data_IF_188786794333
#
_entry.id   IF_188786794333
#
_cell.length_a   1.000
_cell.length_b   1.000
_cell.length_c   1.000
_cell.angle_alpha   90.00
_cell.angle_beta   90.00
_cell.angle_gamma   90.00
#
_symmetry.space_group_name_H-M   'P 1'
#
loop_
_entity.id
_entity.type
_entity.pdbx_description
1 polymer ?
#
# COMPACT_ATOMS: atom_id res chain seq x y z
N UNK A 1 -9.30 7.70 -7.67
CA UNK A 1 -8.30 7.57 -8.24
C UNK A 1 -7.30 7.98 -7.60
N UNK A 2 -7.17 9.39 -7.33
CA UNK A 2 -5.69 9.85 -6.57
C UNK A 2 -5.34 8.30 -5.49
N UNK A 3 -5.66 8.03 -4.80
CA UNK A 3 -5.01 7.13 -4.08
C UNK A 3 -4.48 5.90 -4.70
N UNK A 4 -5.28 5.56 -6.01
CA UNK A 4 -4.65 4.40 -6.88
C UNK A 4 -3.17 4.80 -7.42
N UNK A 5 -3.32 6.04 -7.91
CA UNK A 5 -1.95 6.73 -8.60
C UNK A 5 -0.78 6.54 -7.64
N UNK A 6 -1.12 7.23 -6.27
CA UNK A 6 -0.27 6.98 -5.27
C UNK A 6 -0.14 5.73 -5.12
N UNK A 7 -0.37 4.79 -4.98
CA UNK A 7 -0.56 3.34 -4.62
C UNK A 7 0.94 2.76 -6.15
N UNK A 8 0.28 2.92 -7.02
CA UNK A 8 1.55 2.50 -8.20
C UNK A 8 2.61 3.27 -8.01
N UNK A 9 2.20 4.67 -8.34
CA UNK A 9 3.57 5.14 -7.95
C UNK A 9 4.63 4.84 -6.69
N UNK A 10 3.76 4.48 -5.61
CA UNK A 10 4.84 4.38 -4.48
C UNK A 10 5.18 2.84 -4.65
N UNK A 11 4.71 1.99 -5.09
CA UNK A 11 4.98 0.12 -5.23
C UNK A 11 6.11 0.56 -6.57
N UNK A 12 6.32 1.13 -7.33
CA UNK A 12 6.80 1.58 -8.18
C UNK A 12 7.98 2.20 -8.01
N UNK A 13 8.18 3.22 -6.83
CA UNK A 13 9.75 3.49 -6.36
C UNK A 13 10.02 3.21 -5.41
N UNK A 14 9.55 2.05 -4.47
CA UNK A 14 9.45 1.23 -3.67
C UNK A 14 10.76 0.10 -4.29
N UNK A 15 10.17 -0.88 -5.48
CA UNK A 15 10.84 -1.50 -6.47
C UNK A 15 12.26 -0.98 -6.86
N UNK A 16 11.83 0.12 -7.44
CA UNK A 16 13.46 1.01 -7.68
C UNK A 16 14.44 1.53 -6.80
N UNK A 17 13.88 1.33 -5.68
CA UNK A 17 14.99 1.44 -4.61
C UNK A 17 15.08 0.03 -3.87
N UNK A 18 14.76 -0.89 -3.77
CA UNK A 18 14.64 -2.28 -3.45
C UNK A 18 15.34 -3.43 -4.42
N UNK A 19 15.66 -2.38 -5.93
CA UNK A 19 16.41 -3.33 -6.91
C UNK A 19 17.93 -2.80 -6.40
N UNK A 20 18.70 -3.98 -5.97
CA UNK A 20 20.33 -3.81 -5.86
C UNK A 20 21.35 -5.15 -7.03
N UNK A 21 22.58 -4.82 -7.34
CA UNK A 21 23.57 -5.82 -7.86
C UNK A 21 22.85 -7.35 -8.01
N UNK A 22 21.98 -7.76 -6.84
CA UNK A 22 21.87 -9.15 -6.77
C UNK A 22 20.52 -9.11 -6.30
N UNK A 23 19.65 -8.31 -5.70
CA UNK A 23 18.16 -8.56 -6.24
C UNK A 23 17.10 -7.78 -7.25
N UNK A 24 16.33 -8.77 -7.46
CA UNK A 24 15.65 -8.12 -8.85
C UNK A 24 13.81 -8.32 -8.33
N UNK A 25 12.82 -7.62 -7.79
CA UNK A 25 11.75 -7.90 -7.75
C UNK A 25 10.86 -7.90 -8.52
N UNK A 26 9.89 -8.85 -9.00
CA UNK A 26 8.93 -9.11 -9.69
C UNK A 26 8.03 -8.06 -9.34
N UNK A 27 8.49 -7.09 -10.26
CA UNK A 27 7.65 -5.49 -10.40
C UNK A 27 6.28 -6.12 -10.86
N UNK A 28 6.37 -6.39 -11.97
CA UNK A 28 4.55 -6.47 -12.52
C UNK A 28 3.61 -7.55 -11.67
N UNK A 29 4.71 -8.28 -11.16
CA UNK A 29 3.39 -9.45 -10.65
C UNK A 29 3.06 -8.49 -8.94
N UNK A 30 4.23 -7.94 -8.30
CA UNK A 30 3.89 -7.31 -7.21
C UNK A 30 2.90 -6.16 -7.19
N UNK A 31 2.84 -5.40 -8.66
CA UNK A 31 1.82 -4.10 -8.95
C UNK A 31 0.69 -4.44 -9.06
N UNK A 32 0.70 -5.71 -10.33
CA UNK A 32 -0.44 -6.50 -9.89
C UNK A 32 -1.08 -6.75 -8.48
N UNK A 33 -0.67 -7.39 -7.59
CA UNK A 33 -1.26 -8.09 -7.18
C UNK A 33 -1.73 -6.57 -5.88
N UNK A 34 -0.89 -5.75 -5.66
CA UNK A 34 -1.20 -4.86 -4.67
C UNK A 34 -2.39 -3.45 -5.43
N UNK A 35 -2.51 -3.58 -6.52
CA UNK A 35 -3.36 -2.66 -7.62
C UNK A 35 -4.92 -4.03 -7.52
N UNK A 36 -5.28 -5.21 -7.28
CA UNK A 36 -6.00 -5.90 -7.44
C UNK A 36 -6.49 -5.98 -6.26
N UNK A 37 -5.62 -6.17 -4.73
CA UNK A 37 -5.94 -5.91 -3.51
C UNK A 37 -6.17 -4.38 -3.22
N UNK A 38 -5.94 -3.06 -3.87
CA UNK A 38 -6.26 -2.22 -3.21
C UNK A 38 -7.96 -2.36 -4.06
N UNK A 39 -8.17 -2.04 -5.36
CA UNK A 39 -9.27 -2.35 -6.50
C UNK A 39 -10.68 -3.26 -5.56
N UNK A 40 -10.20 -4.22 -5.08
CA UNK A 40 -10.64 -5.18 -4.12
C UNK A 40 -11.05 -4.33 -2.76
N UNK A 41 -10.52 -4.15 -2.09
CA UNK A 41 -10.56 -3.28 -0.63
C UNK A 41 -11.53 -1.85 -0.82
N UNK A 42 -11.17 -1.54 -1.72
CA UNK A 42 -12.12 0.26 -2.52
C UNK A 42 -13.68 -0.68 -2.90
N UNK A 43 -13.77 -1.46 -3.58
CA UNK A 43 -15.29 -1.85 -4.19
C UNK A 43 -15.80 -2.05 -3.02
N UNK A 44 -15.50 -2.87 -1.82
CA UNK A 44 -15.96 -3.46 -0.46
C UNK A 44 -16.07 -2.28 0.29
N UNK A 45 -15.24 -1.22 0.05
CA UNK A 45 -15.56 0.05 0.97
C UNK A 45 -16.83 0.65 0.80
N UNK A 46 -17.06 1.09 -0.70
CA UNK A 46 -17.81 1.60 -1.73
C UNK A 46 -19.24 0.95 -0.81
N UNK A 47 -19.27 -0.29 -1.31
CA UNK A 47 -20.37 -1.55 -1.17
C UNK A 47 -20.46 -1.62 0.28
N UNK A 48 -20.20 -0.88 1.33
CA UNK A 48 -20.78 -1.58 2.44
C UNK A 48 -21.10 -0.59 2.93
N UNK A 49 -21.98 -0.08 1.96
CA UNK A 49 -23.51 1.61 3.07
C UNK A 49 -24.35 1.08 3.74
N UNK A 50 -24.48 -0.23 4.21
CA UNK A 50 -25.93 -0.53 4.80
C UNK A 50 -25.66 -1.61 5.97
N UNK A 51 -24.28 -2.66 6.20
CA UNK A 51 -24.37 -3.75 6.83
C UNK A 51 -23.11 -3.46 7.66
N UNK A 52 -22.98 -4.49 8.68
CA UNK A 52 -21.86 -4.26 10.02
C UNK A 52 -20.80 -4.28 9.22
N UNK A 53 -19.95 -3.14 9.20
CA UNK A 53 -18.67 -3.33 8.46
C UNK A 53 -17.31 -4.70 9.03
N UNK A 54 -18.20 -5.49 10.31
CA UNK A 54 -17.24 -6.34 10.47
C UNK A 54 -17.57 -7.88 9.89
N UNK A 55 -18.52 -8.33 10.00
CA UNK A 55 -18.82 -9.47 8.88
C UNK A 55 -18.40 -9.62 7.57
N UNK A 56 -18.20 -8.29 6.92
CA UNK A 56 -18.13 -8.04 5.63
C UNK A 56 -16.83 -8.20 5.88
N UNK A 57 -15.86 -7.46 6.51
CA UNK A 57 -14.67 -6.98 6.20
C UNK A 57 -13.80 -8.70 6.75
N UNK A 58 -14.77 -9.59 7.29
CA UNK A 58 -13.87 -10.91 7.96
C UNK A 58 -13.68 -11.63 6.51
N UNK A 59 -15.39 -11.86 5.82
CA UNK A 59 -15.79 -12.22 4.81
C UNK A 59 -14.66 -11.83 3.56
N UNK A 60 -14.16 -10.39 3.57
CA UNK A 60 -13.26 -10.49 2.52
C UNK A 60 -12.09 -11.39 2.96
N UNK A 61 -11.36 -10.56 3.71
CA UNK A 61 -10.11 -11.15 4.40
C UNK A 61 -10.25 -13.22 4.42
N UNK A 62 -11.38 -13.19 4.83
CA UNK A 62 -11.07 -15.35 4.57
C UNK A 62 -10.95 -15.15 3.04
N UNK A 63 -11.49 -14.48 2.01
CA UNK A 63 -11.35 -15.00 0.81
C UNK A 63 -10.00 -14.60 0.18
N UNK A 64 -9.53 -13.25 0.67
CA UNK A 64 -7.95 -12.75 -0.22
C UNK A 64 -6.82 -13.50 0.74
N UNK A 65 -6.88 -14.37 1.77
CA UNK A 65 -6.01 -15.03 2.42
C UNK A 65 -5.46 -16.28 1.87
N UNK A 66 -6.49 -17.11 0.82
CA UNK A 66 -5.94 -18.08 0.03
C UNK A 66 -5.63 -17.46 -1.16
N UNK A 67 -5.80 -16.13 -1.89
CA UNK A 67 -5.34 -15.60 -2.82
C UNK A 67 -3.62 -15.37 -2.58
N UNK A 68 -3.91 -14.66 -1.63
CA UNK A 68 -2.67 -14.56 -0.78
C UNK A 68 -1.30 -15.59 -0.85
N UNK A 69 -1.81 -16.76 0.24
CA UNK A 69 -1.51 -17.81 0.38
C UNK A 69 -0.91 -18.49 -1.07
N UNK A 70 -1.55 -18.63 -2.14
CA UNK A 70 -1.79 -19.05 -3.02
C UNK A 70 -0.46 -18.01 -4.38
N UNK A 71 -0.56 -16.90 -4.10
CA UNK A 71 0.93 -15.72 -4.82
C UNK A 71 2.05 -16.50 -4.00
N UNK A 72 2.47 -16.83 -3.07
CA UNK A 72 3.49 -16.73 -2.46
C UNK A 72 4.32 -18.00 -2.96
N UNK A 73 3.96 -19.06 -2.93
CA UNK A 73 4.35 -20.33 -3.84
C UNK A 73 4.39 -20.18 -5.27
N UNK A 74 3.46 -19.31 -5.93
CA UNK A 74 3.28 -18.73 -7.16
C UNK A 74 4.65 -17.85 -7.82
N UNK A 75 4.63 -16.77 -6.81
CA UNK A 75 6.19 -15.98 -7.09
C UNK A 75 7.39 -16.94 -7.37
N UNK A 76 7.86 -17.79 -6.04
CA UNK A 76 8.89 -18.98 -6.25
C UNK A 76 8.58 -19.53 -7.17
N UNK A 77 8.04 -19.86 -8.05
CA UNK A 77 7.31 -20.70 -9.19
C UNK A 77 8.20 -20.34 -10.54
N UNK A 78 7.27 -18.48 -10.31
CA UNK A 78 7.96 -17.88 -11.41
C UNK A 78 9.80 -16.97 -11.23
N UNK A 79 10.23 -17.23 -10.10
CA UNK A 79 11.57 -17.18 -9.69
C UNK A 79 12.94 -18.47 -10.38
N UNK A 80 11.64 -19.68 -10.09
CA UNK A 80 12.17 -20.83 -10.59
C UNK A 80 12.73 -21.10 -12.50
N UNK A 81 11.93 -20.56 -12.99
CA UNK A 81 11.82 -20.36 -14.89
C UNK A 81 12.74 -19.37 -14.85
N UNK A 82 13.16 -18.12 -13.98
CA UNK A 82 14.02 -17.03 -14.21
C UNK A 82 15.53 -17.34 -13.73
N UNK A 83 15.42 -18.22 -13.11
CA UNK A 83 17.11 -18.74 -12.88
C UNK A 83 18.23 -18.07 -12.22
N UNK A 84 17.47 -17.03 -10.86
CA UNK A 84 18.05 -15.69 -10.41
C UNK A 84 18.62 -16.23 -9.66
N UNK A 85 19.58 -15.41 -8.93
CA UNK A 85 21.37 -15.79 -8.19
C UNK A 85 20.04 -16.44 -6.45
N UNK A 86 19.39 -15.32 -6.49
CA UNK A 86 18.75 -15.15 -4.74
C UNK A 86 16.98 -15.01 -4.90
N UNK A 87 16.75 -15.92 -5.43
CA UNK A 87 14.76 -16.22 -5.54
C UNK A 87 14.50 -16.10 -4.48
N UNK A 88 14.81 -16.16 -3.05
CA UNK A 88 13.92 -15.95 -1.82
C UNK A 88 13.95 -14.00 -1.42
N UNK A 89 15.21 -13.67 -1.50
CA UNK A 89 15.28 -12.00 -1.83
C UNK A 89 14.19 -11.41 -2.63
N UNK A 90 14.29 -11.70 -4.07
CA UNK A 90 13.66 -11.24 -5.04
C UNK A 90 12.39 -11.10 -4.63
N UNK A 91 11.55 -12.37 -3.92
CA UNK A 91 10.11 -12.47 -3.63
C UNK A 91 9.58 -12.27 -2.56
N UNK A 92 10.95 -11.94 -1.43
CA UNK A 92 11.03 -11.18 -0.22
C UNK A 92 11.05 -9.70 -0.59
N UNK A 93 11.48 -9.17 -1.49
CA UNK A 93 11.25 -7.37 -2.01
C UNK A 93 9.98 -7.31 -2.88
N UNK A 94 9.42 -8.40 -3.46
CA UNK A 94 8.05 -7.90 -4.07
C UNK A 94 6.75 -8.27 -2.90
N UNK A 95 7.01 -9.06 -2.08
CA UNK A 95 6.21 -9.12 -1.18
C UNK A 95 6.35 -7.66 0.04
N UNK A 96 7.84 -7.04 0.04
CA UNK A 96 7.73 -6.13 1.04
C UNK A 96 7.12 -5.15 0.30
N UNK A 97 7.19 -4.73 -1.15
CA UNK A 97 6.23 -3.62 -1.37
C UNK A 97 5.07 -3.58 -1.63
N UNK A 98 4.12 -4.97 -1.48
CA UNK A 98 2.82 -5.24 -1.43
C UNK A 98 2.39 -5.25 0.06
N UNK A 99 3.22 -5.27 0.90
CA UNK A 99 2.63 -5.37 2.39
C UNK A 99 3.23 -3.77 3.17
N UNK A 100 4.04 -3.49 2.35
CA UNK A 100 4.86 -1.77 2.87
C UNK A 100 3.61 -0.81 2.65
N UNK A 101 3.36 -0.82 1.22
CA UNK A 101 2.81 0.34 0.06
C UNK A 101 0.81 -0.22 0.00
N UNK A 102 0.95 -1.40 -0.61
CA UNK A 102 -0.51 -1.62 -0.71
C UNK A 102 -1.20 -1.99 -0.08
N UNK A 103 -0.68 -2.60 1.10
CA UNK A 103 -1.68 -3.15 2.53
C UNK A 103 -2.08 -1.81 3.37
N UNK A 104 -1.20 -1.21 3.41
CA UNK A 104 -1.86 0.54 4.21
C UNK A 104 -2.60 1.50 3.21
N UNK A 105 -2.54 1.50 2.07
CA UNK A 105 -3.14 2.16 1.04
C UNK A 105 -4.46 1.62 1.07
N UNK A 106 -4.46 0.27 0.98
CA UNK A 106 -5.94 -0.41 0.69
C UNK A 106 -6.93 -0.16 2.05
N UNK A 107 -6.00 -0.28 3.27
CA UNK A 107 -6.56 0.40 4.69
C UNK A 107 -7.29 1.39 4.48
N UNK A 108 -6.33 2.46 4.08
CA UNK A 108 -7.18 3.75 4.00
C UNK A 108 -8.66 3.97 3.15
N UNK A 109 -8.77 3.04 2.15
CA UNK A 109 -10.21 3.13 1.83
C UNK A 109 -11.36 3.11 2.49
N UNK A 110 -11.07 2.48 3.80
CA UNK A 110 -12.40 1.90 4.94
C UNK A 110 -12.03 3.40 6.22
N UNK A 111 -10.95 4.67 5.74
CA UNK A 111 -11.76 5.57 6.67
C UNK A 111 -12.44 6.29 6.43
N UNK A 112 -13.15 6.67 5.46
CA UNK A 112 -14.68 7.21 5.29
C UNK A 112 -15.43 6.43 5.90
N UNK A 113 -15.62 5.13 6.24
CA UNK A 113 -16.57 4.48 6.93
C UNK A 113 -16.76 4.53 8.89
N UNK A 114 -15.32 5.18 8.80
CA UNK A 114 -15.19 5.48 10.48
C UNK A 114 -16.21 6.77 10.78
N UNK A 115 -16.19 7.31 10.30
CA UNK A 115 -17.30 8.64 10.09
C UNK A 115 -18.46 8.54 11.21
N UNK A 116 -18.97 7.01 10.66
CA UNK A 116 -20.57 7.41 11.05
C UNK A 116 -21.46 7.58 10.66
N UNK A 117 -21.54 9.03 9.64
CA UNK A 117 -22.50 9.15 8.81
C UNK A 117 -22.86 8.60 7.53
N UNK A 118 -23.73 7.75 7.53
CA UNK A 118 -24.21 7.04 6.30
C UNK A 118 -23.40 7.11 5.44
N UNK A 119 -22.60 5.82 4.72
CA UNK A 119 -22.36 6.01 3.62
C UNK A 119 -20.53 6.09 2.89
N UNK A 120 -20.16 6.02 2.32
CA UNK A 120 -18.48 6.28 1.67
C UNK A 120 -17.89 7.50 1.54
N UNK A 121 -17.51 8.53 2.11
CA UNK A 121 -17.47 10.06 1.83
C UNK A 121 -15.82 10.50 1.50
N UNK A 122 -15.63 10.47 0.44
CA UNK A 122 -14.49 10.74 -0.30
C UNK A 122 -13.41 12.25 -0.01
N UNK A 123 -14.54 13.01 0.83
CA UNK A 123 -13.98 14.28 1.39
C UNK A 123 -13.04 14.07 2.68
N UNK A 124 -13.24 12.71 3.24
CA UNK A 124 -12.64 12.30 4.38
C UNK A 124 -11.22 12.26 4.31
N UNK A 125 -11.18 10.48 2.86
CA UNK A 125 -9.55 11.11 2.58
C UNK A 125 -8.52 11.92 1.90
N UNK A 126 -9.47 12.78 1.17
CA UNK A 126 -8.91 14.14 1.08
C UNK A 126 -8.68 15.26 2.01
N UNK A 127 -9.61 14.89 2.97
CA UNK A 127 -9.20 16.06 4.14
C UNK A 127 -7.93 15.20 5.17
N UNK A 128 -8.03 13.83 4.98
CA UNK A 128 -6.78 13.20 5.72
C UNK A 128 -5.52 13.36 4.99
N UNK A 129 -5.49 13.19 3.80
CA UNK A 129 -4.48 13.54 3.13
C UNK A 129 -3.48 15.13 2.81
N UNK A 130 -4.69 16.18 3.34
CA UNK A 130 -4.04 17.60 3.07
C UNK A 130 -3.69 17.61 4.34
N UNK A 131 -4.29 16.87 5.74
CA UNK A 131 -3.82 17.39 7.44
C UNK A 131 -2.31 17.12 7.15
N UNK A 132 -2.20 15.67 6.76
CA UNK A 132 -0.52 15.12 6.54
C UNK A 132 0.59 16.52 5.68
N UNK A 133 0.06 16.52 4.90
CA UNK A 133 0.52 17.52 3.65
C UNK A 133 1.20 18.84 4.22
N UNK A 134 -0.41 19.41 5.10
CA UNK A 134 -0.27 20.51 6.03
C UNK A 134 0.97 20.16 7.25
N UNK A 135 1.01 19.20 7.55
CA UNK A 135 1.30 19.12 8.74
C UNK A 135 3.17 19.06 8.61
N UNK A 136 3.41 18.71 7.31
CA UNK A 136 5.24 18.24 6.68
C UNK A 136 5.30 19.47 5.87
N UNK A 137 4.46 20.80 5.70
CA UNK A 137 4.93 21.92 4.13
C UNK A 137 4.87 22.90 6.18
N UNK A 138 4.41 22.46 7.30
CA UNK A 138 4.15 23.38 8.24
C UNK A 138 5.51 23.26 8.87
N UNK A 139 5.80 21.81 8.99
CA UNK A 139 7.21 21.10 10.10
C UNK A 139 8.13 21.89 9.61
N UNK A 140 8.35 21.93 7.71
CA UNK A 140 9.65 22.07 6.84
C UNK A 140 9.61 23.53 7.12
N UNK A 141 8.73 24.41 7.21
CA UNK A 141 8.79 26.02 7.76
C UNK A 141 9.09 26.70 9.17
N UNK A 142 8.40 25.73 9.75
CA UNK A 142 9.32 25.74 11.28
C UNK A 142 10.23 25.36 11.17
N UNK A 143 10.70 24.43 11.01
CA UNK A 143 12.55 23.88 11.00
C UNK A 143 13.45 24.88 10.04
N UNK A 144 13.13 25.61 8.97
CA UNK A 144 13.97 26.45 8.58
C UNK A 144 14.01 27.61 8.87
N UNK A 145 12.53 28.14 10.02
CA UNK A 145 12.77 29.54 10.28
C UNK A 145 13.16 29.47 12.20
N UNK A 146 13.13 28.42 12.36
CA UNK A 146 13.20 28.53 13.95
C UNK A 146 14.49 27.63 14.02
N UNK A 147 14.39 26.30 13.39
CA UNK A 147 15.70 25.48 13.66
C UNK A 147 16.88 25.80 13.88
N UNK A 148 17.42 26.00 15.04
CA UNK A 148 19.41 26.86 15.11
C UNK A 148 20.53 25.13 15.22
N UNK A 149 19.81 24.25 14.80
CA UNK A 149 20.59 22.48 15.23
C UNK A 149 20.38 21.91 14.68
N UNK A 150 20.89 21.57 13.32
CA UNK A 150 20.50 20.11 12.18
C UNK A 150 20.81 19.03 13.22
N UNK A 151 19.58 18.31 13.03
CA UNK A 151 19.32 16.79 14.08
C UNK A 151 20.23 15.73 13.44
N UNK A 152 21.05 16.17 12.17
CA UNK A 152 21.89 15.18 11.85
C UNK A 152 22.86 15.59 11.28
N UNK A 153 24.16 15.81 11.89
CA UNK A 153 25.41 15.90 10.94
C UNK A 153 26.13 14.89 10.06
N UNK A 154 25.82 14.86 8.72
CA UNK A 154 26.38 13.29 7.81
C UNK A 154 28.04 14.05 7.94
#
# INVERSE_FOLDING_TARGET
MLLLAILIGGMWEFYRMARREDIYPLKWLGLVTGTALFVASFLLAVSAEQVALLPRALSVLLWLLPVFILLIPLMFVCELFLKRARPAADVGATLGGVFYVAVPLSMMAYLPLLTGKGGWNPWVILAYIFIIWANDVFAYLVGVSVGRHHLYER
#
